data_IF_726893470071
#
_entry.id   IF_726893470071
#
_cell.length_a   1.000
_cell.length_b   1.000
_cell.length_c   1.000
_cell.angle_alpha   90.00
_cell.angle_beta   90.00
_cell.angle_gamma   90.00
#
_symmetry.space_group_name_H-M   'P 1'
#
loop_
_entity.id
_entity.type
_entity.pdbx_description
1 polymer ?
#
# COMPACT_ATOMS: atom_id res chain seq x y z
N UNK A 1 -8.93 17.45 2.96
CA UNK A 1 -9.90 16.30 2.92
C UNK A 1 -8.64 15.59 3.78
N UNK A 2 -9.24 15.39 5.40
CA UNK A 2 -8.17 14.87 6.18
C UNK A 2 -9.43 13.77 6.39
N UNK A 3 -8.91 12.61 5.92
CA UNK A 3 -9.35 11.03 5.88
C UNK A 3 -8.55 10.73 7.64
N UNK A 4 -9.11 11.46 8.62
CA UNK A 4 -8.74 11.13 10.13
C UNK A 4 -9.03 9.05 10.45
N UNK A 5 -7.79 8.88 10.78
CA UNK A 5 -7.66 8.20 12.16
C UNK A 5 -8.60 7.68 12.59
N UNK A 6 -9.17 6.75 11.93
CA UNK A 6 -10.00 5.83 12.70
C UNK A 6 -10.60 4.49 11.89
N UNK A 7 -8.91 4.52 11.07
CA UNK A 7 -9.16 2.91 10.63
C UNK A 7 -7.82 2.69 10.73
N UNK A 8 -7.90 1.24 11.98
CA UNK A 8 -6.91 0.47 11.98
C UNK A 8 -6.66 -0.48 10.81
N UNK A 9 -5.38 -0.43 10.18
CA UNK A 9 -4.81 -1.44 9.18
C UNK A 9 -4.95 -2.93 9.25
N UNK A 10 -6.11 -3.27 8.62
CA UNK A 10 -5.83 -5.06 8.43
C UNK A 10 -4.99 -5.19 8.53
N UNK A 11 -3.86 -5.22 8.03
CA UNK A 11 -2.50 -5.82 7.68
C UNK A 11 -1.57 -4.72 7.13
N UNK A 12 -0.07 -4.73 8.26
CA UNK A 12 1.06 -4.00 8.10
C UNK A 12 2.08 -4.76 8.01
N UNK A 13 2.77 -4.71 6.38
CA UNK A 13 3.81 -5.16 6.31
C UNK A 13 5.17 -4.20 6.08
N UNK A 14 6.52 -4.58 6.26
CA UNK A 14 7.27 -4.05 5.78
C UNK A 14 8.35 -4.64 4.75
N UNK A 15 8.26 -4.08 3.50
CA UNK A 15 8.70 -4.92 1.99
C UNK A 15 10.18 -3.55 1.53
N UNK A 16 11.30 -4.15 1.85
CA UNK A 16 12.26 -3.17 0.67
C UNK A 16 12.33 -1.98 1.79
N UNK A 17 12.20 -1.81 3.36
CA UNK A 17 12.05 -0.41 3.61
C UNK A 17 11.02 0.28 3.41
N UNK A 18 9.66 0.17 2.98
CA UNK A 18 8.63 0.48 2.44
C UNK A 18 7.83 0.16 3.13
N UNK A 19 6.91 0.61 4.52
CA UNK A 19 5.74 -0.03 4.88
C UNK A 19 4.49 0.06 4.07
N UNK A 20 3.78 -1.13 4.20
CA UNK A 20 2.54 -1.42 3.26
C UNK A 20 1.59 -1.66 4.61
N UNK A 21 0.38 -0.98 4.15
CA UNK A 21 -0.95 -1.43 5.44
C UNK A 21 -1.82 -1.34 4.17
N UNK A 22 -2.74 -2.51 4.41
CA UNK A 22 -4.00 -2.78 3.97
C UNK A 22 -5.02 -2.32 4.86
N UNK A 23 -5.92 -1.52 4.37
CA UNK A 23 -6.80 -0.92 4.52
C UNK A 23 -8.29 -1.96 4.06
N UNK A 24 -9.04 -2.34 4.85
CA UNK A 24 -10.73 -3.32 4.46
C UNK A 24 -11.64 -2.76 4.67
N UNK A 25 -11.88 -1.77 4.13
CA UNK A 25 -12.97 -0.54 4.75
C UNK A 25 -14.30 -1.17 4.10
N UNK A 26 -14.31 -1.60 2.60
CA UNK A 26 -15.32 -1.99 1.77
C UNK A 26 -14.19 -2.98 0.55
N UNK A 27 -13.24 -2.31 0.37
CA UNK A 27 -12.86 -3.64 -0.40
C UNK A 27 -11.41 -3.41 0.07
N UNK A 28 -10.07 -4.32 -0.28
CA UNK A 28 -8.82 -4.19 0.37
C UNK A 28 -7.85 -3.36 -0.41
N UNK A 29 -7.57 -2.19 0.50
CA UNK A 29 -6.55 -0.91 -0.20
C UNK A 29 -5.26 -0.80 0.04
N UNK A 30 -4.33 -0.89 -0.85
CA UNK A 30 -3.31 -0.80 0.29
C UNK A 30 -2.54 0.61 -0.23
N UNK A 31 -1.63 1.18 1.19
CA UNK A 31 -1.06 2.36 1.38
C UNK A 31 0.10 1.92 1.54
N UNK A 32 1.22 2.37 0.91
CA UNK A 32 2.47 2.44 0.92
C UNK A 32 3.30 3.94 1.32
N UNK A 33 4.27 3.33 2.25
CA UNK A 33 4.93 4.75 2.72
C UNK A 33 6.50 4.48 2.75
N UNK A 34 7.21 5.50 1.73
CA UNK A 34 8.68 5.40 1.96
C UNK A 34 9.58 5.11 3.02
N UNK A 35 10.36 4.20 2.51
CA UNK A 35 11.74 4.05 3.96
C UNK A 35 11.97 5.33 4.12
N UNK A 36 11.95 6.18 5.58
CA UNK A 36 12.68 7.71 6.42
C UNK A 36 11.21 8.52 5.86
N UNK A 37 10.48 8.01 5.28
CA UNK A 37 9.22 9.06 5.29
C UNK A 37 8.17 8.86 6.59
N UNK A 38 7.61 9.51 6.60
CA UNK A 38 5.61 9.40 6.73
C UNK A 38 4.96 10.01 5.90
N UNK A 39 5.05 10.36 4.87
CA UNK A 39 4.19 11.14 3.68
C UNK A 39 3.84 9.37 3.59
N UNK A 40 2.29 8.97 3.19
CA UNK A 40 1.86 8.29 2.52
C UNK A 40 2.42 8.47 1.07
N UNK A 41 2.49 7.38 0.08
CA UNK A 41 2.60 7.61 -1.41
C UNK A 41 1.58 7.71 -2.28
N UNK A 42 0.54 8.69 -2.57
CA UNK A 42 -0.25 8.92 -3.48
C UNK A 42 0.07 8.15 -5.35
N UNK A 43 -1.22 7.33 -5.15
CA UNK A 43 -0.74 6.13 -6.24
C UNK A 43 -1.59 6.86 -7.31
N UNK A 44 -2.93 7.33 -6.70
CA UNK A 44 -4.30 7.72 -7.33
C UNK A 44 -4.56 6.75 -7.76
N UNK A 45 -4.89 6.46 -9.32
CA UNK A 45 -5.23 5.05 -9.93
C UNK A 45 -4.47 4.08 -10.25
N UNK A 46 -3.41 3.99 -9.82
CA UNK A 46 -2.63 3.09 -9.93
C UNK A 46 -2.28 2.38 -8.54
N UNK A 47 -3.17 3.09 -7.25
CA UNK A 47 -3.28 1.90 -6.47
C UNK A 47 -3.73 1.04 -5.92
N UNK A 48 -2.78 -0.08 -5.49
CA UNK A 48 -3.08 -1.69 -5.11
C UNK A 48 -4.17 -1.66 -4.83
N UNK A 49 -5.15 -2.17 -5.16
CA UNK A 49 -6.61 -2.56 -4.83
C UNK A 49 -7.11 -4.14 -4.88
N UNK A 50 -7.87 -5.01 -4.23
CA UNK A 50 -8.17 -5.78 -4.81
C UNK A 50 -10.19 -5.76 -3.67
N UNK A 51 -10.42 -6.75 -4.52
CA UNK A 51 -11.27 -7.09 -3.92
C UNK A 51 -12.35 -8.26 -2.75
N UNK A 52 -12.99 -7.95 -2.38
CA UNK A 52 -12.87 -9.13 -1.06
C UNK A 52 -13.07 -10.17 -1.64
N UNK A 53 -13.59 -10.82 -2.82
CA UNK A 53 -13.43 -11.82 -2.97
C UNK A 53 -12.09 -12.43 -3.13
N UNK A 54 -10.99 -11.47 -3.68
CA UNK A 54 -9.25 -11.59 -4.20
C UNK A 54 -8.83 -11.81 -2.97
N UNK A 55 -9.21 -10.88 -2.04
CA UNK A 55 -8.57 -10.90 -0.79
C UNK A 55 -7.65 -9.90 -0.46
N UNK A 56 -7.10 -9.84 0.88
CA UNK A 56 -6.08 -8.88 1.28
C UNK A 56 -4.50 -9.15 0.70
N UNK A 57 -4.60 -10.86 0.46
CA UNK A 57 -3.14 -11.09 0.02
C UNK A 57 -2.73 -10.73 -1.16
N UNK A 58 -3.98 -10.70 -2.33
CA UNK A 58 -3.57 -10.10 -3.26
C UNK A 58 -3.51 -9.08 -3.55
N UNK A 59 -4.24 -7.97 -2.78
CA UNK A 59 -3.62 -6.25 -2.45
C UNK A 59 -2.40 -6.42 -1.83
N UNK A 60 -1.66 -7.26 -1.23
CA UNK A 60 -0.55 -7.11 -0.72
C UNK A 60 0.51 -7.11 -1.83
N UNK A 61 0.28 -8.36 -2.29
CA UNK A 61 1.33 -8.96 -3.60
C UNK A 61 1.43 -8.45 -4.71
N UNK A 62 0.62 -7.30 -5.23
CA UNK A 62 -0.14 -6.17 -6.03
C UNK A 62 0.95 -5.15 -5.32
N UNK A 63 0.67 -4.85 -4.12
CA UNK A 63 1.72 -3.89 -3.14
C UNK A 63 3.04 -4.08 -3.61
N UNK A 64 3.52 -4.81 -3.28
CA UNK A 64 4.83 -5.44 -3.31
C UNK A 64 5.51 -5.37 -4.82
N UNK A 65 4.61 -5.97 -5.07
CA UNK A 65 4.94 -5.45 -6.93
C UNK A 65 5.31 -4.04 -7.37
N UNK A 66 4.39 -3.24 -6.89
CA UNK A 66 4.51 -1.56 -7.09
C UNK A 66 5.62 -1.42 -6.43
N UNK A 67 6.01 -1.98 -5.24
CA UNK A 67 7.65 -1.13 -4.29
C UNK A 67 8.60 -2.14 -5.44
N UNK A 68 8.51 -3.27 -5.54
CA UNK A 68 9.34 -3.57 -6.87
C UNK A 68 9.85 -2.85 -7.70
N UNK A 69 8.91 -2.70 -8.60
CA UNK A 69 8.91 -1.50 -9.83
C UNK A 69 9.64 -0.42 -9.11
N UNK A 70 9.48 0.59 -7.92
CA UNK A 70 9.85 1.88 -7.25
C UNK A 70 11.21 1.50 -7.33
N UNK A 71 11.39 0.37 -6.40
CA UNK A 71 13.06 0.10 -6.02
C UNK A 71 14.00 -0.33 -7.78
N UNK A 72 13.06 -0.64 -8.24
CA UNK A 72 13.60 -1.25 -10.13
C UNK A 72 14.10 -0.21 -10.73
N UNK A 73 13.67 0.84 -10.46
CA UNK A 73 14.18 1.67 -11.25
C UNK A 73 15.69 2.87 -10.59
N UNK A 74 16.54 2.46 -11.02
CA UNK A 74 17.91 3.13 -10.52
C UNK A 74 17.81 4.70 -10.43
N UNK A 75 17.39 5.56 -10.08
CA UNK A 75 17.92 7.08 -9.97
C UNK A 75 17.71 7.73 -11.08
N UNK A 76 16.42 8.64 -10.85
CA UNK A 76 17.03 9.84 -11.61
C UNK A 76 17.59 11.16 -10.72
#
# INVERSE_FOLDING_TARGET
>A
MALGLLVMPNHVEEFKGYRIAIYSLLDHCAVITPPGGNAVMDFGAHRPVATVAEGYTVCLDRAKALVDELTAEPGN
#
